data_IF_310782302028
#
_entry.id   IF_310782302028
#
_cell.length_a   1.000
_cell.length_b   1.000
_cell.length_c   1.000
_cell.angle_alpha   90.00
_cell.angle_beta   90.00
_cell.angle_gamma   90.00
#
_symmetry.space_group_name_H-M   'P 1'
#
loop_
_entity.id
_entity.type
_entity.pdbx_description
1 polymer ?
#
# COMPACT_ATOMS: atom_id res chain seq x y z
N UNK A 1 -18.44 -20.77 -8.80
CA UNK A 1 -18.02 -20.90 -7.14
C UNK A 1 -17.90 -19.38 -7.06
N UNK A 2 -18.10 -18.68 -5.66
CA UNK A 2 -17.40 -17.71 -5.01
C UNK A 2 -16.08 -18.29 -4.87
N UNK A 3 -15.12 -17.27 -5.11
CA UNK A 3 -13.37 -17.33 -5.06
C UNK A 3 -13.37 -17.23 -3.50
N UNK A 4 -12.50 -17.91 -3.02
CA UNK A 4 -12.15 -17.54 -1.54
C UNK A 4 -10.55 -17.06 -1.41
N UNK A 5 -10.42 -15.88 -1.74
CA UNK A 5 -9.13 -14.96 -1.75
C UNK A 5 -8.53 -15.14 -3.04
N UNK A 6 -7.31 -14.78 -3.09
CA UNK A 6 -6.42 -14.77 -4.48
C UNK A 6 -5.80 -15.86 -4.52
N UNK A 7 -5.86 -15.81 -6.08
CA UNK A 7 -5.44 -17.60 -6.48
C UNK A 7 -4.05 -17.31 -7.83
N UNK A 8 -3.37 -18.64 -8.21
CA UNK A 8 -2.78 -18.16 -9.15
C UNK A 8 -3.05 -17.64 -10.34
N UNK A 9 -4.36 -17.30 -10.73
CA UNK A 9 -4.85 -17.07 -11.99
C UNK A 9 -4.84 -15.21 -12.01
N UNK A 10 -4.82 -15.48 -10.61
CA UNK A 10 -5.28 -13.47 -9.97
C UNK A 10 -3.52 -13.16 -10.31
N UNK A 11 -2.87 -13.52 -10.18
CA UNK A 11 -1.51 -13.57 -10.18
C UNK A 11 -0.65 -13.06 -11.61
N UNK A 12 -1.06 -14.70 -12.59
CA UNK A 12 -0.97 -14.65 -13.76
C UNK A 12 -1.86 -13.10 -14.70
N UNK A 13 -2.60 -12.64 -14.48
CA UNK A 13 -2.99 -11.83 -14.94
C UNK A 13 -1.78 -10.39 -14.56
N UNK A 14 -1.61 -10.35 -13.68
CA UNK A 14 -0.61 -9.12 -13.68
C UNK A 14 0.61 -9.37 -14.40
N UNK A 15 1.27 -10.12 -14.74
CA UNK A 15 2.24 -10.97 -16.00
C UNK A 15 1.25 -10.98 -17.39
N UNK A 16 0.20 -10.89 -17.43
CA UNK A 16 -0.24 -10.51 -18.90
C UNK A 16 0.51 -9.10 -19.97
N UNK A 17 0.54 -9.72 -21.20
CA UNK A 17 1.73 -8.46 -21.78
C UNK A 17 0.52 -7.56 -22.38
N UNK A 18 1.47 -6.32 -22.52
CA UNK A 18 0.21 -4.75 -22.78
C UNK A 18 -0.47 -4.74 -21.93
N UNK A 19 -0.73 -3.17 -22.36
CA UNK A 19 -1.44 -2.03 -21.33
C UNK A 19 -2.95 -2.54 -21.07
N UNK A 20 -3.52 -2.98 -22.33
CA UNK A 20 -5.11 -3.13 -22.58
C UNK A 20 -5.42 -4.23 -22.15
N UNK A 21 -4.84 -5.37 -22.07
CA UNK A 21 -5.13 -7.07 -21.92
C UNK A 21 -4.97 -7.11 -20.00
N UNK A 22 -3.79 -6.67 -19.68
CA UNK A 22 -3.53 -6.28 -18.08
C UNK A 22 -4.76 -5.67 -17.34
N UNK A 23 -4.98 -4.50 -17.95
CA UNK A 23 -6.12 -3.84 -17.60
C UNK A 23 -7.63 -4.28 -17.62
N UNK A 24 -7.85 -5.23 -18.72
CA UNK A 24 -8.95 -5.78 -18.75
C UNK A 24 -8.99 -6.91 -17.15
N UNK A 25 -8.01 -7.76 -17.33
CA UNK A 25 -7.61 -8.80 -16.34
C UNK A 25 -8.10 -8.28 -14.71
N UNK A 26 -7.13 -6.85 -14.91
CA UNK A 26 -7.68 -6.22 -13.56
C UNK A 26 -8.22 -6.35 -13.63
N UNK A 27 -9.53 -5.88 -14.43
CA UNK A 27 -10.67 -4.98 -13.81
C UNK A 27 -11.84 -6.24 -13.67
N UNK A 28 -11.91 -7.34 -14.29
CA UNK A 28 -12.33 -8.59 -14.55
C UNK A 28 -11.99 -9.41 -13.60
N UNK A 29 -11.21 -9.79 -13.08
CA UNK A 29 -10.60 -10.57 -11.90
C UNK A 29 -9.87 -10.13 -10.77
N UNK A 30 -9.69 -8.94 -10.53
CA UNK A 30 -8.44 -8.13 -9.61
C UNK A 30 -9.73 -7.80 -8.71
N UNK A 31 -10.39 -7.01 -9.26
CA UNK A 31 -10.90 -5.77 -8.64
C UNK A 31 -12.18 -6.35 -7.73
N UNK A 32 -13.20 -7.41 -8.19
CA UNK A 32 -14.18 -8.34 -7.10
C UNK A 32 -13.12 -8.74 -5.93
N UNK A 33 -12.04 -8.96 -5.93
CA UNK A 33 -11.07 -9.14 -5.29
C UNK A 33 -11.05 -8.22 -3.56
N UNK A 34 -10.79 -7.22 -4.38
CA UNK A 34 -10.57 -5.98 -3.40
C UNK A 34 -12.14 -5.31 -3.11
N UNK A 35 -13.04 -5.33 -3.99
CA UNK A 35 -14.44 -5.47 -3.29
C UNK A 35 -14.60 -6.07 -2.16
N UNK A 36 -14.73 -7.18 -2.44
CA UNK A 36 -15.23 -8.02 -1.09
C UNK A 36 -13.93 -8.40 -0.33
N UNK A 37 -12.87 -7.73 -0.36
CA UNK A 37 -11.43 -7.40 0.90
C UNK A 37 -12.16 -5.81 1.77
N UNK A 38 -12.58 -5.12 0.98
CA UNK A 38 -12.71 -3.78 1.43
C UNK A 38 -14.36 -3.67 2.24
N UNK A 39 -15.81 -4.90 1.59
CA UNK A 39 -16.79 -4.89 2.47
C UNK A 39 -16.57 -5.48 3.74
N UNK A 40 -15.16 -6.29 3.92
CA UNK A 40 -14.94 -6.83 5.14
C UNK A 40 -14.06 -5.70 6.29
N UNK A 41 -13.49 -5.53 5.67
CA UNK A 41 -12.25 -4.32 6.47
C UNK A 41 -12.84 -3.15 6.82
N UNK A 42 -13.97 -2.29 5.71
CA UNK A 42 -14.27 -0.95 6.21
C UNK A 42 -15.43 -1.08 7.86
N UNK A 43 -16.10 -1.87 7.58
CA UNK A 43 -17.24 -1.98 9.31
C UNK A 43 -15.72 -2.34 10.39
N UNK A 44 -15.16 -3.15 10.00
CA UNK A 44 -14.18 -3.33 10.90
C UNK A 44 -12.97 -2.37 11.61
N UNK A 45 -12.70 -1.53 10.74
CA UNK A 45 -11.26 -0.33 10.52
C UNK A 45 -12.25 0.71 11.12
N UNK A 46 -13.78 1.11 10.90
CA UNK A 46 -14.26 2.12 11.12
C UNK A 46 -14.89 1.65 12.87
N UNK A 47 -15.14 0.57 13.24
CA UNK A 47 -15.70 0.23 14.01
C UNK A 47 -14.20 0.73 15.34
N UNK A 48 -13.13 -0.17 15.01
CA UNK A 48 -11.95 -0.29 16.16
C UNK A 48 -10.98 1.08 16.01
N UNK A 49 -11.37 1.87 14.67
CA UNK A 49 -10.28 3.52 15.19
C UNK A 49 -11.30 4.23 15.31
N UNK A 50 -12.76 3.66 15.84
CA UNK A 50 -13.59 5.11 16.22
C UNK A 50 -13.79 6.58 14.73
N UNK A 51 -13.92 5.49 13.28
CA UNK A 51 -13.02 6.35 12.52
C UNK A 51 -14.57 7.52 12.17
N UNK A 52 -14.11 8.94 12.10
CA UNK A 52 -15.00 10.07 11.58
C UNK A 52 -13.80 11.14 11.20
N UNK A 53 -14.14 10.90 9.71
CA UNK A 53 -15.00 10.47 8.59
C UNK A 53 -14.82 9.07 8.53
N UNK A 54 -15.73 8.19 7.94
CA UNK A 54 -15.36 6.53 7.88
C UNK A 54 -14.67 6.46 6.80
N UNK A 55 -13.75 5.63 6.86
CA UNK A 55 -12.99 4.68 6.00
C UNK A 55 -13.74 4.47 4.79
N UNK A 56 -12.99 4.87 3.64
CA UNK A 56 -13.63 4.51 2.01
C UNK A 56 -12.73 3.47 1.20
N UNK A 57 -13.21 3.07 -0.09
CA UNK A 57 -12.51 2.09 -0.67
C UNK A 57 -11.97 2.92 -1.95
N UNK A 58 -10.71 2.41 -2.24
CA UNK A 58 -10.52 3.41 -3.79
C UNK A 58 -9.45 2.40 -4.38
N UNK A 59 -9.72 2.17 -5.51
CA UNK A 59 -9.21 0.97 -6.12
C UNK A 59 -8.15 1.99 -7.24
N UNK A 60 -6.60 1.33 -7.26
CA UNK A 60 -6.00 2.05 -8.40
C UNK A 60 -6.34 1.61 -9.61
N UNK A 61 -6.95 2.94 -10.20
CA UNK A 61 -6.94 3.51 -11.54
C UNK A 61 -6.64 2.93 -12.92
N UNK A 62 -4.70 3.30 -12.53
CA UNK A 62 -3.67 3.29 -13.27
C UNK A 62 -4.01 4.34 -14.59
N UNK A 63 -5.23 5.54 -14.02
CA UNK A 63 -5.35 6.31 -15.31
C UNK A 63 -4.06 7.27 -16.48
N UNK A 64 -3.09 7.07 -15.53
CA UNK A 64 -1.63 7.87 -16.13
C UNK A 64 -1.02 6.88 -17.12
N UNK A 65 -1.49 6.05 -17.10
CA UNK A 65 -0.32 4.78 -17.84
C UNK A 65 -1.15 4.73 -19.34
N UNK A 66 -0.22 4.94 -20.63
CA UNK A 66 -0.59 5.07 -21.80
C UNK A 66 0.33 3.79 -22.79
N UNK A 67 1.79 3.24 -22.25
CA UNK A 67 2.26 2.45 -23.08
C UNK A 67 2.44 0.93 -22.09
N UNK A 68 3.39 1.37 -20.75
CA UNK A 68 3.62 0.20 -19.91
C UNK A 68 2.17 -0.21 -18.51
N UNK A 69 1.88 -1.77 -18.61
CA UNK A 69 1.30 -1.87 -17.71
C UNK A 69 1.47 -1.54 -16.48
N UNK A 70 0.35 -1.32 -15.49
CA UNK A 70 0.90 -1.42 -14.25
C UNK A 70 1.66 -2.79 -13.60
N UNK A 71 2.67 -2.43 -13.06
CA UNK A 71 3.66 -3.98 -12.40
C UNK A 71 2.77 -4.28 -10.97
N UNK A 72 1.67 -3.57 -10.29
CA UNK A 72 1.59 -3.63 -9.40
C UNK A 72 -0.14 -3.52 -9.16
N UNK A 73 -1.44 -3.55 -8.61
CA UNK A 73 -2.60 -2.98 -7.90
C UNK A 73 -2.97 -2.94 -6.85
N UNK A 74 -4.17 -2.17 -6.40
CA UNK A 74 -3.97 -2.34 -5.43
C UNK A 74 -5.65 -2.00 -4.87
N UNK A 75 -6.77 -2.21 -3.67
CA UNK A 75 -7.10 -1.21 -2.64
C UNK A 75 -6.48 -0.50 -2.06
N UNK A 76 -7.03 0.90 -2.25
CA UNK A 76 -7.00 1.85 -0.95
C UNK A 76 -8.00 1.78 0.17
N UNK A 77 -7.58 2.34 1.38
CA UNK A 77 -8.86 2.57 2.26
C UNK A 77 -8.07 3.43 2.93
N UNK A 78 -8.89 4.73 2.88
CA UNK A 78 -8.46 5.96 3.35
C UNK A 78 -9.75 6.98 4.26
N UNK A 79 -10.21 7.71 5.49
CA UNK A 79 -10.83 8.77 5.61
C UNK A 79 -11.24 9.72 4.32
N UNK A 80 -11.45 9.63 3.38
CA UNK A 80 -11.89 10.42 2.45
C UNK A 80 -12.37 9.98 1.05
N UNK A 81 -13.22 10.28 1.23
CA UNK A 81 -14.20 10.00 -0.22
C UNK A 81 -14.11 10.33 -1.44
N UNK A 82 -12.71 11.06 -1.56
CA UNK A 82 -12.58 11.50 -3.03
C UNK A 82 -11.36 11.14 -3.64
N UNK A 83 -10.60 10.63 -2.26
CA UNK A 83 -9.05 9.97 -2.65
C UNK A 83 -8.41 9.65 -1.45
N UNK A 84 -7.71 9.07 -1.86
CA UNK A 84 -6.42 8.18 -0.52
C UNK A 84 -4.92 9.25 -0.75
N UNK A 85 -4.81 9.28 -2.07
CA UNK A 85 -3.27 9.89 -2.23
C UNK A 85 -2.75 10.75 -1.16
N UNK A 86 -3.30 11.97 -0.66
CA UNK A 86 -3.06 13.19 0.01
C UNK A 86 -3.53 12.22 1.79
N UNK A 87 -3.57 11.43 1.68
CA UNK A 87 -3.74 10.67 3.38
C UNK A 87 -2.75 9.83 3.74
N UNK A 88 -2.63 9.48 4.99
CA UNK A 88 -2.20 8.37 5.46
C UNK A 88 -3.71 7.09 5.10
N UNK A 89 -2.65 5.83 4.82
CA UNK A 89 -4.02 5.43 4.08
C UNK A 89 -3.47 3.73 4.47
N UNK A 90 -4.12 2.56 4.23
CA UNK A 90 -4.05 1.09 4.12
C UNK A 90 -3.87 0.71 2.85
N UNK A 91 -3.12 0.41 2.33
CA UNK A 91 -3.23 -0.93 0.96
C UNK A 91 -2.98 -2.12 1.12
N UNK A 92 -4.17 -2.58 0.60
CA UNK A 92 -3.87 -3.91 0.42
C UNK A 92 -4.10 -4.05 -1.53
N UNK A 93 -3.09 -4.98 -1.88
CA UNK A 93 -2.56 -5.35 -3.33
C UNK A 93 -1.85 -6.35 -3.53
N UNK A 94 -1.14 -6.44 -4.69
CA UNK A 94 -0.75 -7.70 -6.13
C UNK A 94 0.24 -7.20 -6.26
N UNK A 95 1.39 -7.74 -6.78
CA UNK A 95 2.70 -7.94 -7.68
C UNK A 95 2.58 -9.67 -8.04
N UNK A 96 2.71 -9.54 -9.05
CA UNK A 96 2.92 -10.80 -9.48
C UNK A 96 3.59 -12.21 -8.91
N UNK A 97 4.31 -11.36 -8.02
CA UNK A 97 5.13 -12.58 -6.82
C UNK A 97 4.73 -12.68 -5.35
N UNK A 98 3.51 -12.08 -5.17
CA UNK A 98 3.26 -11.48 -3.74
C UNK A 98 1.92 -10.96 -4.03
N UNK A 99 1.39 -11.25 -2.32
CA UNK A 99 0.05 -9.90 -2.10
C UNK A 99 1.01 -9.28 -1.15
N UNK A 100 0.44 -7.91 -0.69
CA UNK A 100 1.27 -6.68 0.32
C UNK A 100 0.31 -6.14 1.03
N UNK A 101 0.10 -5.91 2.04
CA UNK A 101 -0.79 -5.13 3.03
C UNK A 101 0.39 -3.92 3.58
N UNK A 102 0.27 -2.76 3.42
CA UNK A 102 0.63 -1.02 3.75
C UNK A 102 0.29 -0.37 4.53
N UNK A 103 0.45 -0.24 5.25
CA UNK A 103 0.19 1.28 6.03
C UNK A 103 1.23 2.29 4.91
N UNK A 104 0.56 3.44 3.93
CA UNK A 104 1.66 3.96 3.68
C UNK A 104 0.99 5.28 3.47
N UNK A 105 1.88 5.73 3.51
CA UNK A 105 2.70 7.97 3.32
C UNK A 105 3.59 7.70 1.71
N UNK A 106 2.22 8.32 0.89
CA UNK A 106 3.07 8.41 -0.98
C UNK A 106 3.05 9.40 -1.05
N UNK A 107 3.40 9.97 -2.31
CA UNK A 107 4.21 10.97 -2.62
C UNK A 107 2.80 12.65 -2.42
N UNK A 108 1.76 12.34 -2.94
CA UNK A 108 0.88 13.26 -2.25
C UNK A 108 0.56 13.50 -1.29
N UNK A 109 1.02 13.03 -0.24
CA UNK A 109 0.63 13.36 1.18
C UNK A 109 1.84 14.65 1.67
N UNK A 110 0.61 15.45 1.78
CA UNK A 110 1.70 17.19 2.10
C UNK A 110 2.53 16.72 3.53
N UNK A 111 1.94 16.27 4.44
CA UNK A 111 2.88 16.17 6.01
C UNK A 111 4.03 15.26 5.95
N UNK A 112 4.54 14.49 5.06
CA UNK A 112 5.06 13.45 4.88
C UNK A 112 6.97 13.83 5.72
N UNK A 113 7.04 14.87 5.68
CA UNK A 113 8.25 15.77 5.94
C UNK A 113 8.32 15.55 7.75
N UNK A 114 7.06 16.64 8.31
CA UNK A 114 6.73 16.00 9.57
C UNK A 114 6.40 15.11 9.90
N UNK A 115 5.49 14.12 9.29
CA UNK A 115 5.86 12.78 9.47
C UNK A 115 6.92 11.62 9.85
N UNK A 116 8.20 12.05 8.99
CA UNK A 116 9.00 11.63 8.91
C UNK A 116 9.98 12.04 10.26
N UNK A 117 10.19 13.32 10.26
CA UNK A 117 10.81 13.87 11.12
C UNK A 117 10.14 13.16 12.81
N UNK A 118 8.40 12.89 12.65
CA UNK A 118 8.38 12.83 13.94
C UNK A 118 8.83 10.99 14.06
N UNK A 119 8.95 10.09 13.25
CA UNK A 119 9.42 8.99 12.62
C UNK A 119 10.76 8.61 13.59
N UNK A 120 11.61 9.51 12.68
CA UNK A 120 13.02 9.57 13.13
C UNK A 120 13.22 10.30 14.53
N UNK A 121 12.58 10.95 15.37
CA UNK A 121 12.26 10.85 17.16
C UNK A 121 12.06 10.10 17.67
N UNK A 122 11.22 9.22 17.38
CA UNK A 122 10.49 7.92 17.65
C UNK A 122 10.82 6.71 17.19
N UNK A 123 11.88 6.68 17.02
CA UNK A 123 12.40 5.73 16.39
C UNK A 123 13.16 4.26 16.59
N UNK A 124 13.44 4.29 18.04
CA UNK A 124 13.73 3.31 18.79
C UNK A 124 12.27 2.80 19.52
N UNK A 125 11.11 3.29 19.52
CA UNK A 125 9.97 2.96 19.91
C UNK A 125 9.59 2.10 18.73
N UNK A 126 9.83 2.56 17.59
CA UNK A 126 9.34 1.62 16.21
C UNK A 126 10.11 0.68 15.84
N UNK A 127 11.45 0.55 16.74
CA UNK A 127 12.00 -0.69 16.26
C UNK A 127 11.28 -1.72 17.48
N UNK A 128 11.18 -1.70 18.51
CA UNK A 128 10.64 -2.41 19.80
C UNK A 128 9.23 -2.31 18.98
N UNK A 129 8.41 -1.81 18.32
CA UNK A 129 6.61 -1.75 18.29
C UNK A 129 6.46 -2.93 17.24
N UNK A 130 7.19 -3.23 16.29
CA UNK A 130 7.22 -4.03 14.65
C UNK A 130 7.61 -5.35 15.21
N UNK A 131 6.55 -6.34 14.83
CA UNK A 131 7.24 -7.67 14.89
C UNK A 131 8.67 -7.49 13.41
N UNK A 132 9.30 -8.62 14.17
CA UNK A 132 10.38 -8.86 13.00
C UNK A 132 10.05 -9.22 11.54
N UNK A 133 8.39 -10.39 11.23
CA UNK A 133 7.88 -10.54 9.60
C UNK A 133 7.47 -9.20 9.19
N UNK A 134 7.31 -8.00 9.69
CA UNK A 134 6.63 -6.88 9.14
C UNK A 134 7.87 -6.21 8.32
N UNK A 135 7.39 -5.43 7.18
CA UNK A 135 8.56 -4.66 6.40
C UNK A 135 8.16 -3.35 6.38
N UNK A 136 9.27 -3.06 5.55
CA UNK A 136 8.99 -1.25 5.36
C UNK A 136 9.75 -1.25 3.77
N UNK A 137 8.80 -0.43 3.00
CA UNK A 137 8.94 -0.19 2.22
C UNK A 137 9.70 1.42 1.65
N UNK A 138 10.71 2.12 0.73
CA UNK A 138 10.81 3.31 0.65
C UNK A 138 10.47 3.96 -0.48
N UNK A 139 9.45 3.09 -1.53
CA UNK A 139 9.12 3.34 -2.97
C UNK A 139 7.68 2.35 -3.24
N UNK A 140 6.67 2.65 -3.30
CA UNK A 140 5.51 2.03 -3.61
C UNK A 140 5.53 1.74 -4.50
N UNK A 141 6.24 1.69 -5.77
CA UNK A 141 6.50 1.77 -7.03
C UNK A 141 7.37 0.68 -7.46
N UNK A 142 8.26 0.33 -6.33
CA UNK A 142 8.75 -1.28 -6.53
C UNK A 142 8.06 -2.16 -5.48
N UNK A 143 8.50 -3.53 -5.63
CA UNK A 143 8.42 -4.63 -5.36
C UNK A 143 9.09 -4.97 -4.18
N UNK A 144 10.34 -4.31 -4.35
CA UNK A 144 11.23 -4.52 -2.88
C UNK A 144 11.06 -3.46 -1.55
N UNK A 145 11.27 -4.38 -0.43
CA UNK A 145 11.04 -4.09 1.14
C UNK A 145 12.26 -4.95 1.59
N UNK A 146 12.51 -4.29 2.84
CA UNK A 146 13.40 -4.63 4.14
C UNK A 146 12.51 -4.96 5.35
N UNK A 147 12.66 -6.23 5.63
CA UNK A 147 12.32 -6.88 6.77
C UNK A 147 12.86 -6.30 8.19
N UNK A 148 11.50 -6.04 8.57
CA UNK A 148 12.03 -5.46 10.32
C UNK A 148 13.16 -6.13 11.20
N UNK A 149 13.17 -7.44 11.27
CA UNK A 149 13.97 -8.33 11.31
C UNK A 149 15.10 -8.30 11.31
N UNK A 150 15.27 -7.67 9.88
CA UNK A 150 16.66 -7.75 9.09
C UNK A 150 17.24 -6.13 9.02
N UNK A 151 15.98 -5.09 9.65
CA UNK A 151 16.78 -3.74 9.67
C UNK A 151 17.90 -3.16 10.99
N UNK A 152 18.68 -2.94 10.77
CA UNK A 152 19.87 -1.87 11.86
C UNK A 152 18.82 -0.60 12.24
N UNK A 153 19.31 -0.22 13.08
CA UNK A 153 19.06 1.40 13.35
C UNK A 153 19.36 1.60 12.38
N UNK A 154 20.31 2.10 11.86
CA UNK A 154 20.75 2.98 10.79
C UNK A 154 20.16 2.89 9.39
N UNK A 155 19.75 1.66 9.39
CA UNK A 155 19.03 1.45 7.95
C UNK A 155 17.91 1.99 8.01
N UNK A 156 16.74 1.56 9.36
CA UNK A 156 15.46 2.38 9.41
C UNK A 156 15.98 4.22 9.46
N UNK A 157 16.94 4.26 9.90
CA UNK A 157 17.04 5.76 10.13
C UNK A 157 17.30 6.49 8.29
N UNK A 158 18.18 5.69 7.84
CA UNK A 158 18.23 5.72 6.16
C UNK A 158 16.87 6.09 5.49
N UNK A 159 15.98 5.38 5.56
CA UNK A 159 14.85 4.99 4.96
C UNK A 159 13.65 6.01 5.75
N UNK A 160 13.75 6.76 6.51
CA UNK A 160 13.38 7.87 7.33
C UNK A 160 13.11 9.09 6.38
N UNK A 161 14.93 8.85 6.67
CA UNK A 161 15.31 10.31 6.34
C UNK A 161 15.34 10.63 5.25
N UNK A 162 14.82 9.52 4.01
CA UNK A 162 14.30 9.81 2.73
C UNK A 162 12.91 10.31 2.58
N UNK A 163 12.09 9.74 3.43
CA UNK A 163 11.16 10.63 3.46
C UNK A 163 11.01 11.94 3.89
N UNK A 164 11.91 12.69 4.59
CA UNK A 164 11.66 13.59 5.15
C UNK A 164 12.82 15.04 3.76
N UNK A 165 12.90 14.28 3.31
CA UNK A 165 14.09 15.10 1.94
C UNK A 165 13.47 15.10 0.39
N UNK A 166 12.96 14.10 0.18
CA UNK A 166 12.69 13.60 -1.30
C UNK A 166 10.80 13.95 -1.56
N UNK A 167 10.32 15.06 -2.26
CA UNK A 167 9.17 15.30 -2.58
C UNK A 167 8.33 14.57 -3.36
N UNK A 168 8.97 13.06 -3.99
CA UNK A 168 8.87 11.85 -4.97
C UNK A 168 8.77 10.66 -4.25
N UNK A 169 9.20 10.85 -2.87
CA UNK A 169 9.06 9.26 -2.18
C UNK A 169 7.71 8.80 -1.06
N UNK A 170 7.58 7.61 -1.05
CA UNK A 170 6.61 7.00 -0.43
C UNK A 170 7.41 6.52 0.92
N UNK A 171 6.79 6.02 2.22
CA UNK A 171 6.55 5.22 3.13
C UNK A 171 5.83 4.30 3.55
N UNK A 172 6.04 2.80 3.28
CA UNK A 172 4.92 1.77 3.82
C UNK A 172 5.92 0.78 4.47
N UNK A 173 4.84 0.78 5.92
CA UNK A 173 4.99 -0.37 6.69
C UNK A 173 3.76 -1.64 6.29
N UNK A 174 4.26 -2.84 6.87
CA UNK A 174 3.57 -3.96 6.20
C UNK A 174 2.51 -4.32 7.74
N UNK A 175 1.42 -4.70 7.52
CA UNK A 175 0.63 -5.21 8.82
C UNK A 175 0.84 -6.73 8.53
#
# INVERSE_FOLDING_TARGET
MPQDGFTALDFNCMRLPGLDERMSAIREQIQPQFQRIADQLIPFLNEKEQADPPFCAHIARHARRTIHPPESTWLALAQDKRGYKKHPHFQFGIWPSHLFFWLAFIDDYPHKKELGEAMLTDMPTLMQTFPSYFAWSSDHTSADYALQGELTANGLKQLLMRLTKVKKRSCSVAL
#
